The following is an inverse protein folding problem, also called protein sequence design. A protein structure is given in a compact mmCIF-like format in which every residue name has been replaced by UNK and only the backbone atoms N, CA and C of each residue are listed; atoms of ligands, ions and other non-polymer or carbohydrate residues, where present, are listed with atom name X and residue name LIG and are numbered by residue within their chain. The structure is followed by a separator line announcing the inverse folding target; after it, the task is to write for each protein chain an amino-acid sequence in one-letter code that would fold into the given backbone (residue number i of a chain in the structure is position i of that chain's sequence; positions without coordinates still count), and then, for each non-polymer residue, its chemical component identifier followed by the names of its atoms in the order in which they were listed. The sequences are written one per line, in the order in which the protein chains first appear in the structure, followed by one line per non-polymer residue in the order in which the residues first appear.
data_IF_226114411078
#
_entry.id   IF_226114411078
#
_cell.length_a   1.000
_cell.length_b   1.000
_cell.length_c   1.000
_cell.angle_alpha   90.00
_cell.angle_beta   90.00
_cell.angle_gamma   90.00
#
_symmetry.space_group_name_H-M   'P 1'
#
loop_
_entity.id
_entity.type
_entity.pdbx_description
1 polymer ?
#
# COMPACT_ATOMS: atom_id res chain seq x y z
N UNK A 1 25.26 -42.04 -11.75
CA UNK A 1 24.67 -39.93 -12.06
C UNK A 1 23.44 -39.77 -12.51
N UNK A 2 22.79 -40.87 -12.85
CA UNK A 2 20.64 -40.46 -12.46
C UNK A 2 20.57 -40.32 -11.23
N UNK A 3 20.70 -41.05 -10.26
CA UNK A 3 20.25 -40.63 -9.32
C UNK A 3 20.13 -39.39 -8.37
N UNK A 4 21.65 -38.61 -8.80
CA UNK A 4 21.97 -37.45 -8.15
C UNK A 4 21.10 -36.66 -8.79
N UNK A 5 20.85 -36.40 -10.52
CA UNK A 5 19.79 -35.62 -11.22
C UNK A 5 18.72 -35.88 -10.06
N UNK A 6 18.14 -37.01 -9.94
CA UNK A 6 16.61 -37.41 -9.87
C UNK A 6 16.68 -36.51 -8.20
N UNK A 7 17.73 -36.48 -7.55
CA UNK A 7 17.25 -36.28 -6.23
C UNK A 7 17.40 -34.24 -5.50
N UNK A 8 18.09 -33.69 -6.93
CA UNK A 8 18.20 -32.26 -7.56
C UNK A 8 17.08 -32.30 -7.68
N UNK A 9 16.33 -32.61 -8.61
CA UNK A 9 14.92 -32.45 -9.34
C UNK A 9 13.74 -32.47 -8.13
N UNK A 10 13.90 -33.55 -7.46
CA UNK A 10 12.86 -33.68 -6.58
C UNK A 10 13.05 -32.35 -5.04
N UNK A 11 14.40 -31.50 -4.74
CA UNK A 11 14.22 -30.38 -4.16
C UNK A 11 14.35 -29.19 -4.90
N UNK A 12 13.91 -29.23 -6.58
CA UNK A 12 12.85 -28.28 -6.43
C UNK A 12 11.17 -28.39 -6.88
N UNK A 13 11.14 -29.42 -6.20
CA UNK A 13 9.75 -29.53 -6.27
C UNK A 13 9.35 -29.54 -4.62
N UNK A 14 10.31 -29.16 -3.81
CA UNK A 14 9.65 -28.54 -2.63
C UNK A 14 9.23 -27.51 -2.27
N UNK A 15 7.63 -27.57 -1.82
CA UNK A 15 7.60 -26.16 -1.40
C UNK A 15 7.67 -25.25 -0.74
N UNK A 16 8.38 -24.63 -1.30
CA UNK A 16 9.62 -23.19 -0.62
C UNK A 16 7.67 -22.51 0.39
N UNK A 17 7.86 -22.78 1.91
CA UNK A 17 6.91 -21.34 2.16
C UNK A 17 7.13 -20.80 2.62
N UNK A 18 7.33 -19.62 2.53
CA UNK A 18 7.64 -18.23 2.44
C UNK A 18 6.86 -18.14 3.25
N UNK A 19 6.83 -18.04 4.99
CA UNK A 19 6.41 -17.59 6.14
C UNK A 19 6.35 -15.77 6.07
N UNK A 20 5.05 -15.35 5.10
CA UNK A 20 4.55 -14.19 5.48
C UNK A 20 4.36 -13.99 6.75
N UNK A 21 4.71 -12.98 7.36
CA UNK A 21 4.58 -12.47 8.62
C UNK A 21 2.84 -12.29 8.68
N UNK A 22 1.84 -12.89 10.21
CA UNK A 22 0.66 -12.63 9.74
C UNK A 22 0.35 -11.40 9.82
N UNK A 23 -0.63 -10.74 9.43
CA UNK A 23 -0.38 -8.84 9.58
C UNK A 23 -1.78 -8.83 10.61
N UNK A 24 -0.90 -8.00 11.70
CA UNK A 24 -1.26 -7.98 13.13
C UNK A 24 -1.33 -6.43 13.56
N UNK A 25 -2.29 -5.90 13.19
CA UNK A 25 -2.68 -4.41 13.62
C UNK A 25 -3.95 -4.14 14.27
N UNK A 26 -3.85 -2.88 14.99
CA UNK A 26 -5.09 -2.34 15.22
C UNK A 26 -4.77 -1.04 14.55
N UNK A 27 -6.11 -0.57 14.13
CA UNK A 27 -6.47 1.00 13.64
C UNK A 27 -6.60 1.77 14.60
N UNK A 28 -5.56 2.68 15.07
CA UNK A 28 -5.84 3.86 16.13
C UNK A 28 -6.57 4.79 15.81
N UNK A 29 -6.25 5.53 14.14
CA UNK A 29 -7.13 6.62 13.69
C UNK A 29 -7.20 6.25 12.16
N UNK A 30 -8.22 7.45 11.32
CA UNK A 30 -8.33 7.67 10.11
C UNK A 30 -8.60 8.38 10.11
N UNK A 31 -7.72 10.03 9.35
CA UNK A 31 -7.92 11.23 9.06
C UNK A 31 -7.53 11.37 7.56
N UNK A 32 -8.92 12.20 7.39
CA UNK A 32 -9.05 12.41 5.83
C UNK A 32 -9.62 13.79 5.41
N UNK A 33 -8.54 13.89 4.43
CA UNK A 33 -8.15 15.77 4.12
C UNK A 33 -8.77 15.52 2.52
N UNK A 34 -10.10 16.24 2.06
CA UNK A 34 -10.64 16.17 0.51
C UNK A 34 -10.96 17.62 0.37
N UNK A 35 -9.94 17.99 -0.89
CA UNK A 35 -10.00 19.30 -1.48
C UNK A 35 -10.56 19.02 -2.83
N UNK A 36 -11.46 20.48 -3.24
CA UNK A 36 -11.65 20.45 -4.75
C UNK A 36 -10.91 21.56 -4.92
N UNK A 37 -9.99 20.69 -6.20
CA UNK A 37 -9.13 22.50 -6.72
C UNK A 37 -9.36 22.96 -7.36
N UNK A 38 -9.35 24.05 -8.09
CA UNK A 38 -9.48 24.60 -9.05
C UNK A 38 -9.50 24.53 -10.14
N UNK A 39 -9.39 23.25 -11.00
CA UNK A 39 -9.86 22.52 -11.80
C UNK A 39 -11.15 21.91 -12.11
N UNK A 40 -11.28 21.35 -10.53
CA UNK A 40 -12.80 20.76 -10.17
C UNK A 40 -12.18 19.30 -9.76
N UNK A 41 -10.90 18.79 -9.95
CA UNK A 41 -10.58 17.68 -9.07
C UNK A 41 -10.61 17.58 -7.91
N UNK A 42 -10.74 16.43 -7.34
CA UNK A 42 -11.01 15.93 -5.86
C UNK A 42 -9.41 15.65 -5.38
N UNK A 43 -8.48 16.07 -4.69
CA UNK A 43 -7.42 15.97 -3.45
C UNK A 43 -7.76 14.74 -2.54
N UNK A 44 -7.64 13.82 -2.53
CA UNK A 44 -7.44 13.56 -1.18
C UNK A 44 -6.65 13.10 -0.89
N UNK A 45 -6.35 12.98 0.82
CA UNK A 45 -5.25 12.55 1.50
C UNK A 45 -5.57 11.70 2.46
N UNK A 46 -5.21 10.78 2.94
CA UNK A 46 -5.44 9.94 4.23
C UNK A 46 -4.23 9.55 4.87
N UNK A 47 -4.87 9.56 6.48
CA UNK A 47 -3.60 9.21 7.21
C UNK A 47 -4.32 7.71 8.08
N UNK A 48 -3.69 6.95 7.65
CA UNK A 48 -3.99 5.99 8.76
C UNK A 48 -3.17 5.46 9.99
N UNK A 49 -3.09 5.78 10.56
CA UNK A 49 -2.49 5.22 11.77
C UNK A 49 -2.85 4.29 12.46
N UNK A 50 -1.75 3.05 12.84
CA UNK A 50 -1.82 2.26 12.87
C UNK A 50 -0.70 0.96 13.97
N UNK A 51 -1.34 0.63 14.75
CA UNK A 51 -0.55 -0.19 16.01
C UNK A 51 0.13 -1.59 15.65
N UNK A 52 1.07 -1.94 15.29
CA UNK A 52 1.69 -3.63 14.84
C UNK A 52 1.86 -3.55 13.40
N UNK A 53 2.14 -4.86 12.83
CA UNK A 53 2.47 -5.00 11.51
C UNK A 53 1.70 -4.96 10.71
N UNK A 54 2.01 -4.26 9.58
CA UNK A 54 0.85 -3.93 8.21
C UNK A 54 1.91 -4.12 7.20
N UNK A 55 1.21 -4.70 6.15
CA UNK A 55 2.47 -4.71 4.99
C UNK A 55 1.52 -4.56 3.89
N UNK A 56 0.83 -3.03 3.72
CA UNK A 56 0.17 -2.61 2.66
C UNK A 56 -0.35 -1.13 2.89
N UNK A 57 -1.62 -1.09 2.17
CA UNK A 57 -2.26 0.42 2.23
C UNK A 57 -3.67 0.13 1.62
N UNK A 58 -4.73 0.16 2.23
CA UNK A 58 -6.16 -0.50 1.70
C UNK A 58 -6.87 1.08 1.29
N UNK A 59 -7.12 0.76 -0.58
CA UNK A 59 -7.56 1.86 -0.83
C UNK A 59 -8.89 1.54 -1.46
N UNK A 60 -10.44 1.44 -0.56
CA UNK A 60 -11.64 1.21 -1.12
C UNK A 60 -12.77 1.97 -1.21
N UNK A 61 -13.40 2.52 -2.64
CA UNK A 61 -13.81 3.83 -3.06
C UNK A 61 -15.18 3.30 -3.24
N UNK A 62 -16.38 3.43 -2.68
CA UNK A 62 -17.62 3.54 -2.60
C UNK A 62 -18.10 4.20 -3.17
N UNK A 63 -18.57 4.35 -4.40
CA UNK A 63 -19.85 5.61 -5.16
C UNK A 63 -20.89 5.38 -4.44
N UNK A 64 -21.73 5.92 -3.95
CA UNK A 64 -23.36 6.04 -2.94
C UNK A 64 -23.90 6.91 -3.85
N UNK A 65 -24.53 6.34 -5.26
CA UNK A 65 -25.59 6.49 -5.85
C UNK A 65 -26.01 6.05 -7.01
N UNK A 66 -27.05 6.52 -7.46
CA UNK A 66 -27.66 5.92 -8.95
C UNK A 66 -27.15 6.21 -10.48
N UNK A 67 -26.16 7.38 -10.50
CA UNK A 67 -25.75 7.88 -10.95
C UNK A 67 -24.47 8.24 -11.41
N UNK A 68 -24.14 7.23 -12.77
CA UNK A 68 -22.95 7.13 -13.11
C UNK A 68 -22.34 8.13 -13.70
N UNK A 69 -22.15 9.72 -13.25
CA UNK A 69 -21.89 11.24 -12.74
C UNK A 69 -20.26 10.81 -12.66
N UNK A 70 -20.36 10.00 -11.82
CA UNK A 70 -18.90 9.70 -10.93
C UNK A 70 -18.19 8.52 -11.11
N UNK A 71 -17.25 8.65 -11.84
CA UNK A 71 -16.36 7.45 -12.30
C UNK A 71 -14.93 7.68 -11.74
N UNK A 72 -14.52 6.51 -11.48
CA UNK A 72 -13.50 6.74 -10.23
C UNK A 72 -12.27 5.87 -11.60
N UNK A 73 -12.47 5.64 -12.59
CA UNK A 73 -11.65 5.14 -14.21
C UNK A 73 -10.63 6.36 -13.57
N UNK A 74 -10.28 7.09 -13.31
CA UNK A 74 -8.99 8.06 -13.88
C UNK A 74 -8.58 8.41 -12.27
N UNK A 75 -8.66 8.02 -11.45
CA UNK A 75 -8.33 7.71 -9.98
C UNK A 75 -6.59 7.40 -10.06
N UNK A 76 -6.00 8.42 -9.91
CA UNK A 76 -4.29 8.31 -9.70
C UNK A 76 -3.91 8.32 -8.19
N UNK A 77 -3.32 7.24 -7.95
CA UNK A 77 -2.21 7.33 -6.82
C UNK A 77 -1.15 7.87 -6.86
N UNK A 78 -1.34 9.28 -6.55
CA UNK A 78 -0.15 10.47 -6.16
C UNK A 78 1.69 9.68 -5.66
N UNK A 79 0.77 9.30 -4.35
CA UNK A 79 2.78 8.87 -3.15
C UNK A 79 1.94 8.20 -1.85
N UNK A 80 2.67 7.20 -1.68
CA UNK A 80 2.14 6.86 -0.11
C UNK A 80 3.81 7.03 0.50
N UNK A 81 3.50 7.90 1.69
CA UNK A 81 4.27 8.45 2.64
C UNK A 81 4.12 7.79 3.89
N UNK A 82 5.10 7.57 4.76
CA UNK A 82 5.06 7.48 6.28
C UNK A 82 5.14 9.13 6.89
N UNK A 83 4.18 8.87 7.90
CA UNK A 83 4.12 10.43 8.65
C UNK A 83 4.60 10.25 10.06
N UNK A 84 4.94 10.73 10.79
CA UNK A 84 5.71 10.67 12.03
C UNK A 84 4.50 10.40 12.97
N UNK A 85 4.35 9.68 14.04
CA UNK A 85 3.61 9.36 15.13
C UNK A 85 2.84 11.36 15.60
N UNK A 86 4.17 12.08 16.14
CA UNK A 86 3.69 13.21 16.38
C UNK A 86 3.31 14.13 15.51
N UNK A 87 3.02 13.93 14.43
CA UNK A 87 2.41 14.82 13.46
C UNK A 87 1.26 14.32 12.64
N UNK A 88 0.60 12.85 13.71
CA UNK A 88 -0.79 12.40 13.11
C UNK A 88 -2.29 13.68 13.21
N UNK A 89 -2.41 13.42 11.93
CA UNK A 89 -3.62 14.76 11.84
C UNK A 89 -3.48 15.38 11.05
N UNK A 90 -2.07 16.01 10.95
CA UNK A 90 -1.34 16.95 10.57
C UNK A 90 -1.14 17.11 8.41
N UNK A 91 -1.43 17.65 7.52
CA UNK A 91 -1.99 17.38 6.25
C UNK A 91 -1.01 18.17 5.45
N UNK A 92 -0.42 19.54 5.90
CA UNK A 92 0.54 20.46 5.26
C UNK A 92 2.07 19.94 5.80
N UNK A 93 2.07 19.02 5.29
CA UNK A 93 3.57 18.50 5.47
C UNK A 93 4.28 18.50 4.20
N UNK A 94 5.23 18.48 3.97
CA UNK A 94 6.12 19.10 3.17
C UNK A 94 6.69 17.93 2.65
N UNK A 95 6.39 17.21 1.04
CA UNK A 95 6.34 15.81 0.64
C UNK A 95 7.97 15.64 0.67
N UNK A 96 9.00 16.88 0.68
CA UNK A 96 10.34 16.48 1.00
C UNK A 96 11.03 16.21 1.80
N UNK A 97 9.87 16.37 3.39
CA UNK A 97 9.97 16.17 4.41
C UNK A 97 9.82 14.70 5.18
N UNK A 98 8.68 14.15 3.79
CA UNK A 98 8.26 12.39 4.58
C UNK A 98 9.35 11.52 3.38
N UNK A 99 9.52 10.44 4.50
CA UNK A 99 9.82 8.72 4.18
C UNK A 99 8.76 8.27 2.58
N UNK A 100 8.89 8.63 1.59
CA UNK A 100 8.46 8.11 0.66
C UNK A 100 8.52 6.48 0.12
N UNK A 101 7.25 6.02 0.24
CA UNK A 101 7.47 4.66 -0.42
C UNK A 101 7.50 4.75 -2.01
N UNK A 102 8.62 3.78 -2.61
CA UNK A 102 8.68 3.73 -4.21
C UNK A 102 7.71 2.18 -4.48
N UNK A 103 7.36 2.57 -5.37
CA UNK A 103 6.01 1.84 -6.73
C UNK A 103 7.13 1.01 -7.39
N UNK A 104 6.70 -0.10 -7.00
CA UNK A 104 7.64 -1.05 -7.89
C UNK A 104 6.68 -2.75 -8.74
N UNK A 105 7.02 -3.18 -9.57
CA UNK A 105 6.52 -4.07 -10.20
C UNK A 105 6.54 -5.47 -9.27
N UNK A 106 7.71 -5.45 -8.24
CA UNK A 106 7.62 -6.69 -7.46
C UNK A 106 8.47 -6.02 -6.16
N UNK A 107 8.65 -7.25 -5.04
CA UNK A 107 9.57 -7.19 -4.17
C UNK A 107 9.76 -8.36 -3.62
N UNK A 108 10.96 -8.29 -3.38
CA UNK A 108 11.34 -9.88 -2.53
C UNK A 108 10.98 -9.70 -0.58
N UNK A 109 11.12 -10.57 0.16
CA UNK A 109 10.72 -10.75 1.38
C UNK A 109 11.59 -9.92 1.92
N UNK A 110 11.24 -8.90 2.93
CA UNK A 110 11.94 -8.11 3.88
C UNK A 110 12.09 -6.51 3.37
N UNK A 111 12.06 -6.26 1.71
CA UNK A 111 11.96 -4.90 1.15
C UNK A 111 10.99 -4.23 1.70
N UNK A 112 11.30 -3.27 2.66
CA UNK A 112 11.15 -1.80 2.61
C UNK A 112 10.94 -0.54 2.15
N UNK A 113 9.98 0.34 2.56
CA UNK A 113 9.51 1.37 1.65
C UNK A 113 9.32 0.76 0.36
N UNK A 114 8.45 -0.09 -0.15
CA UNK A 114 7.95 -0.79 -1.85
C UNK A 114 6.62 -0.41 -1.27
N UNK A 115 6.36 -0.61 -2.60
CA UNK A 115 4.58 -0.52 -2.91
C UNK A 115 4.09 -1.31 -4.20
N UNK A 116 2.90 -2.10 -4.29
CA UNK A 116 2.75 -2.19 -5.47
C UNK A 116 1.05 -2.24 -5.59
N UNK A 117 0.86 -1.28 -6.73
CA UNK A 117 -0.72 -1.30 -6.58
C UNK A 117 -1.06 -2.65 -7.62
N UNK A 118 -2.38 -3.32 -6.94
CA UNK A 118 -3.18 -4.44 -7.64
C UNK A 118 -4.11 -3.61 -8.69
N UNK A 119 -4.18 -4.01 -9.94
CA UNK A 119 -5.39 -3.66 -10.93
C UNK A 119 -6.29 -4.67 -10.77
#
# INVERSE_FOLDING_TARGET
MKKIVIFLFLLFLWPIKVSALEVDYDVLGLYINADILENGDMRVQEQIVLDGSFNGYIRDLYFKGKYHLYDASDIELKRVCEVPSSKKGEFNLSAASLNCFKRVSSASPGSSHVYKVDN
#
